data_IF_510274171021
#
_entry.id   IF_510274171021
#
_cell.length_a   1.000
_cell.length_b   1.000
_cell.length_c   1.000
_cell.angle_alpha   90.00
_cell.angle_beta   90.00
_cell.angle_gamma   90.00
#
_symmetry.space_group_name_H-M   'P 1'
#
loop_
_entity.id
_entity.type
_entity.pdbx_description
1 polymer ?
#
# COMPACT_ATOMS: atom_id res chain seq x y z
N UNK A 1 18.77 12.11 -4.50
CA UNK A 1 18.26 13.74 -4.83
C UNK A 1 16.73 13.46 -5.10
N UNK A 2 15.87 13.50 -4.20
CA UNK A 2 14.17 13.58 -4.57
C UNK A 2 13.94 14.66 -5.92
N UNK A 3 12.59 13.83 -7.07
CA UNK A 3 12.65 14.44 -8.00
C UNK A 3 11.08 14.54 -7.96
N UNK A 4 10.83 15.83 -8.54
CA UNK A 4 9.66 15.92 -8.52
C UNK A 4 8.44 14.81 -9.82
N UNK A 5 7.42 15.01 -9.45
CA UNK A 5 6.18 13.65 -10.39
C UNK A 5 5.38 15.37 -10.94
N UNK A 6 4.78 15.43 -12.06
CA UNK A 6 4.04 16.05 -12.94
C UNK A 6 2.97 15.14 -13.02
N UNK A 7 1.78 15.18 -12.81
CA UNK A 7 0.59 14.90 -13.22
C UNK A 7 -0.26 15.72 -13.33
N UNK A 8 -0.89 15.51 -14.93
CA UNK A 8 -2.02 16.17 -16.16
C UNK A 8 -2.69 15.44 -16.32
N UNK A 9 -4.32 16.11 -16.25
CA UNK A 9 -5.53 15.77 -16.65
C UNK A 9 -5.69 14.50 -16.50
N UNK A 10 -4.99 13.26 -15.81
CA UNK A 10 -4.77 11.88 -15.71
C UNK A 10 -6.35 11.42 -15.43
N UNK A 11 -6.73 10.54 -16.36
CA UNK A 11 -7.97 9.69 -16.39
C UNK A 11 -7.30 8.58 -16.37
N UNK A 12 -8.27 7.59 -15.74
CA UNK A 12 -8.11 6.19 -15.94
C UNK A 12 -9.61 5.33 -15.80
N UNK A 13 -9.89 4.39 -16.48
CA UNK A 13 -10.83 3.38 -17.10
C UNK A 13 -10.79 1.42 -16.59
N UNK A 14 -11.36 1.33 -16.39
CA UNK A 14 -11.72 -0.29 -16.36
C UNK A 14 -12.68 -0.76 -17.36
N UNK A 15 -12.33 -0.90 -18.55
CA UNK A 15 -13.95 -0.89 -19.47
C UNK A 15 -14.99 0.07 -19.56
N UNK A 16 -15.96 0.37 -19.01
CA UNK A 16 -16.96 1.61 -18.92
C UNK A 16 -16.76 1.85 -17.33
N UNK A 17 -15.97 1.28 -16.76
CA UNK A 17 -16.15 1.87 -15.32
C UNK A 17 -14.88 3.16 -15.52
N UNK A 18 -15.28 4.19 -15.11
CA UNK A 18 -14.43 5.40 -14.44
C UNK A 18 -14.01 5.23 -13.14
N UNK A 19 -12.42 5.10 -12.74
CA UNK A 19 -12.00 4.91 -11.70
C UNK A 19 -11.92 6.25 -11.00
N UNK A 20 -11.21 7.12 -11.77
CA UNK A 20 -11.14 8.68 -11.58
C UNK A 20 -10.29 9.58 -12.31
N UNK A 21 -10.87 10.45 -12.67
CA UNK A 21 -10.28 11.35 -14.30
C UNK A 21 -10.47 13.13 -13.84
N UNK A 22 -10.11 13.32 -14.86
CA UNK A 22 -8.73 14.54 -14.46
C UNK A 22 -8.11 14.89 -13.34
N UNK A 23 -6.98 14.08 -12.93
CA UNK A 23 -6.52 14.33 -11.66
C UNK A 23 -5.43 14.91 -12.07
N UNK A 24 -4.98 16.26 -11.33
CA UNK A 24 -3.56 17.35 -11.70
C UNK A 24 -3.52 17.79 -9.89
N UNK A 25 -2.41 17.34 -10.41
CA UNK A 25 -1.28 17.32 -9.40
C UNK A 25 0.14 17.32 -9.33
N UNK A 26 1.29 18.40 -8.58
CA UNK A 26 2.42 17.99 -9.05
C UNK A 26 3.17 17.49 -7.29
N UNK A 27 3.84 16.07 -6.88
CA UNK A 27 4.86 15.94 -5.74
C UNK A 27 5.96 16.63 -6.00
N UNK A 28 5.95 17.71 -5.07
CA UNK A 28 7.38 18.32 -4.93
C UNK A 28 8.53 17.02 -4.76
N UNK A 29 9.43 17.90 -5.04
CA UNK A 29 11.17 17.03 -5.34
C UNK A 29 11.33 16.99 -3.54
N UNK A 30 11.48 15.49 -2.54
CA UNK A 30 12.03 15.78 -1.60
C UNK A 30 10.74 15.88 -0.50
N UNK A 31 10.35 15.56 -0.54
CA UNK A 31 8.80 16.23 0.21
C UNK A 31 8.02 15.16 -0.15
N UNK A 32 7.18 14.59 1.37
CA UNK A 32 6.49 13.38 1.66
C UNK A 32 5.09 13.87 1.74
N UNK A 33 4.46 13.27 0.67
CA UNK A 33 3.33 13.53 -0.03
C UNK A 33 2.54 12.05 0.80
N UNK A 34 1.18 12.57 1.09
CA UNK A 34 0.21 11.10 1.45
C UNK A 34 -1.31 11.86 0.91
N UNK A 35 -1.54 10.60 -0.22
CA UNK A 35 -2.68 10.89 -1.07
C UNK A 35 -3.82 9.75 0.11
N UNK A 36 -4.87 10.61 0.65
CA UNK A 36 -6.18 10.12 0.77
C UNK A 36 -6.93 9.83 0.15
N UNK A 37 -8.20 9.02 0.72
CA UNK A 37 -9.64 8.37 0.05
C UNK A 37 -9.93 7.65 0.79
N UNK A 38 -11.69 7.24 0.81
CA UNK A 38 -12.17 5.97 0.75
C UNK A 38 -11.62 5.02 0.47
N UNK A 39 -11.92 3.60 1.02
CA UNK A 39 -11.70 2.05 0.00
C UNK A 39 -12.24 2.42 -0.74
N UNK A 40 -11.27 2.02 -2.48
CA UNK A 40 -12.17 1.59 -3.11
C UNK A 40 -11.79 2.88 -4.68
N UNK A 41 -11.39 3.98 -3.74
CA UNK A 41 -11.25 5.50 -5.03
C UNK A 41 -10.21 5.11 -5.96
N UNK A 42 -9.25 4.32 -5.69
CA UNK A 42 -8.02 4.19 -6.55
C UNK A 42 -7.05 4.71 -6.78
N UNK A 43 -6.52 4.30 -5.44
CA UNK A 43 -5.22 5.27 -4.45
C UNK A 43 -4.05 4.40 -4.99
N UNK A 44 -4.11 2.82 -4.69
CA UNK A 44 -3.31 2.03 -5.46
C UNK A 44 -3.36 1.74 -6.77
N UNK A 45 -4.31 2.17 -7.78
CA UNK A 45 -4.27 2.16 -9.07
C UNK A 45 -3.38 3.46 -9.61
N UNK A 46 -4.03 4.58 -8.81
CA UNK A 46 -2.64 5.67 -8.71
C UNK A 46 -1.24 5.61 -8.81
N UNK A 47 -1.20 4.89 -7.62
CA UNK A 47 0.61 4.37 -7.42
C UNK A 47 0.99 3.36 -8.85
N UNK A 48 0.18 2.28 -9.33
CA UNK A 48 0.31 1.72 -10.11
C UNK A 48 0.68 2.27 -11.90
N UNK A 49 -0.24 3.69 -11.78
CA UNK A 49 -0.11 4.37 -12.81
C UNK A 49 1.15 4.98 -12.73
N UNK A 50 1.58 5.86 -11.89
CA UNK A 50 3.07 6.02 -11.79
C UNK A 50 3.92 5.54 -12.27
N UNK A 51 4.05 4.49 -11.60
CA UNK A 51 5.53 3.41 -11.82
C UNK A 51 5.23 2.88 -13.31
N UNK A 52 4.41 3.44 -13.87
CA UNK A 52 3.99 2.33 -15.67
C UNK A 52 3.39 0.67 -15.53
N UNK A 53 2.97 0.82 -14.40
CA UNK A 53 2.44 -0.65 -14.31
C UNK A 53 1.23 -0.77 -15.20
N UNK A 54 0.41 0.28 -15.34
CA UNK A 54 -1.08 0.63 -16.07
C UNK A 54 -1.09 1.63 -16.54
N UNK A 55 -1.05 2.06 -18.05
CA UNK A 55 -1.13 3.25 -18.94
C UNK A 55 -2.64 3.53 -18.57
N UNK A 56 -2.21 5.11 -18.47
CA UNK A 56 -3.55 6.16 -18.08
C UNK A 56 -4.40 6.20 -19.73
N UNK A 57 -5.88 6.02 -19.42
CA UNK A 57 -6.77 5.94 -20.69
C UNK A 57 -6.30 7.85 -20.94
N UNK A 58 -6.23 8.89 -20.63
CA UNK A 58 -6.12 10.50 -20.74
C UNK A 58 -4.78 10.85 -20.31
N UNK A 59 -4.45 11.83 -20.30
CA UNK A 59 -3.60 12.52 -19.67
C UNK A 59 -2.16 12.04 -19.84
N UNK A 60 -0.90 12.61 -18.55
CA UNK A 60 0.41 12.32 -18.57
C UNK A 60 1.34 12.02 -17.48
N UNK A 61 1.82 11.85 -17.11
CA UNK A 61 3.08 11.85 -15.71
C UNK A 61 4.25 11.63 -16.07
N UNK A 62 4.61 12.89 -15.55
CA UNK A 62 6.27 13.57 -16.32
C UNK A 62 7.39 13.24 -15.08
N UNK A 63 8.06 12.70 -15.03
CA UNK A 63 9.09 12.33 -14.24
C UNK A 63 10.90 12.79 -14.91
N UNK A 64 11.41 13.35 -14.52
CA UNK A 64 12.79 13.56 -15.24
C UNK A 64 12.41 14.49 -16.53
N UNK A 65 11.89 15.18 -16.84
CA UNK A 65 11.39 15.28 -18.26
C UNK A 65 10.63 14.59 -19.11
N UNK A 66 10.71 12.92 -18.55
CA UNK A 66 9.93 12.08 -19.49
C UNK A 66 8.43 11.48 -19.30
N UNK A 67 7.63 11.63 -20.28
CA UNK A 67 6.15 11.20 -19.89
C UNK A 67 6.12 9.72 -19.91
N UNK A 68 5.99 9.02 -19.40
CA UNK A 68 5.99 7.76 -18.55
C UNK A 68 4.53 7.24 -19.36
N UNK A 69 3.89 7.84 -19.67
CA UNK A 69 2.81 7.32 -20.28
C UNK A 69 2.52 7.01 -22.21
N UNK A 70 3.57 7.51 -22.61
CA UNK A 70 4.33 7.79 -23.76
C UNK A 70 5.58 6.68 -24.50
N UNK A 71 6.23 7.11 -23.00
CA UNK A 71 7.71 6.79 -23.84
C UNK A 71 8.25 5.77 -24.07
N UNK A 72 9.28 5.26 -24.85
CA UNK A 72 9.71 4.19 -25.09
C UNK A 72 9.73 3.08 -24.28
N UNK A 73 9.78 2.16 -23.98
CA UNK A 73 10.37 0.74 -22.93
C UNK A 73 11.60 0.90 -22.59
N UNK A 74 12.50 1.53 -23.18
CA UNK A 74 13.91 1.81 -22.90
C UNK A 74 14.01 2.67 -21.54
N UNK A 75 12.60 4.21 -22.24
CA UNK A 75 13.37 4.91 -21.15
C UNK A 75 12.56 4.45 -20.10
N UNK A 76 11.15 4.10 -20.14
CA UNK A 76 10.39 3.68 -19.14
C UNK A 76 11.28 2.89 -17.80
N UNK A 77 11.87 1.88 -18.88
CA UNK A 77 13.11 1.25 -17.79
C UNK A 77 13.82 1.82 -17.04
N UNK A 78 14.60 3.11 -17.33
CA UNK A 78 15.25 3.91 -16.77
C UNK A 78 14.56 4.29 -15.60
N UNK A 79 13.68 5.03 -16.35
CA UNK A 79 12.90 6.21 -14.81
C UNK A 79 12.63 5.01 -14.15
N UNK A 80 11.87 3.80 -14.34
CA UNK A 80 11.70 2.81 -13.06
C UNK A 80 12.92 2.36 -11.86
N UNK A 81 14.25 2.71 -12.50
CA UNK A 81 15.31 2.21 -11.90
C UNK A 81 15.32 3.65 -10.54
N UNK A 82 14.72 4.57 -10.12
CA UNK A 82 14.62 6.03 -9.91
C UNK A 82 13.43 5.65 -8.64
N UNK A 83 12.81 4.48 -8.71
CA UNK A 83 11.79 3.90 -7.98
C UNK A 83 11.76 3.02 -6.84
N UNK A 84 11.73 3.11 -5.68
CA UNK A 84 11.42 2.21 -4.64
C UNK A 84 9.68 1.56 -4.48
N UNK A 85 9.35 0.65 -4.23
CA UNK A 85 7.60 0.48 -4.10
C UNK A 85 7.99 -0.50 -2.97
N UNK A 86 7.04 0.02 -2.34
CA UNK A 86 6.57 -0.90 -0.55
C UNK A 86 5.04 -0.80 -1.24
N UNK A 87 4.64 -2.12 -1.33
CA UNK A 87 3.43 -2.92 -1.28
C UNK A 87 2.78 -2.64 -0.10
N UNK A 88 1.20 -3.40 0.25
CA UNK A 88 1.13 -2.75 1.19
C UNK A 88 1.32 -4.33 1.96
N UNK A 89 1.40 -5.69 1.75
CA UNK A 89 1.88 -7.23 2.29
C UNK A 89 3.22 -6.84 2.14
N UNK A 90 3.82 -5.96 1.88
CA UNK A 90 5.07 -5.96 1.51
C UNK A 90 6.27 -7.23 0.26
N UNK A 91 5.38 -7.75 -0.40
CA UNK A 91 5.31 -8.59 -1.98
C UNK A 91 6.34 -9.09 -1.63
N UNK A 92 6.96 -9.78 -0.57
CA UNK A 92 7.86 -10.71 -0.76
C UNK A 92 8.15 -12.08 -1.05
N UNK A 93 8.85 -12.50 -1.62
CA UNK A 93 9.30 -13.63 -2.09
C UNK A 93 9.40 -14.64 -0.81
N UNK A 94 8.43 -15.77 -0.89
CA UNK A 94 7.77 -16.52 0.00
C UNK A 94 8.88 -17.42 0.38
N UNK A 95 10.03 -17.63 -0.76
CA UNK A 95 10.62 -18.88 -0.79
C UNK A 95 12.12 -18.90 -0.16
N UNK A 96 12.62 -17.04 -0.15
CA UNK A 96 13.98 -16.45 0.07
C UNK A 96 13.52 -15.85 1.27
N UNK A 97 14.71 -16.11 2.32
CA UNK A 97 15.01 -15.60 3.70
C UNK A 97 14.85 -13.99 3.27
N UNK A 98 15.03 -12.87 4.20
CA UNK A 98 15.05 -11.69 4.32
C UNK A 98 16.19 -10.84 3.54
N UNK A 99 17.11 -11.43 3.98
CA UNK A 99 18.28 -10.88 3.17
C UNK A 99 18.26 -11.34 1.67
N UNK A 100 17.82 -12.21 1.30
CA UNK A 100 18.24 -12.76 -0.24
C UNK A 100 17.11 -11.57 -0.87
N UNK A 101 15.63 -11.10 -0.06
CA UNK A 101 14.44 -10.68 -0.71
C UNK A 101 15.21 -9.25 -0.99
N UNK A 102 16.03 -8.50 0.07
CA UNK A 102 16.36 -7.12 0.23
C UNK A 102 17.42 -7.59 -0.87
N UNK A 103 18.95 -8.65 -1.21
CA UNK A 103 19.66 -8.64 -1.80
C UNK A 103 19.10 -8.71 -3.56
N UNK A 104 17.63 -9.40 -3.39
CA UNK A 104 17.43 -9.43 -5.18
C UNK A 104 17.41 -8.10 -6.29
N UNK A 105 16.96 -7.29 -5.58
CA UNK A 105 17.12 -6.18 -7.05
C UNK A 105 18.52 -5.60 -6.89
N UNK A 106 19.30 -5.83 -5.83
CA UNK A 106 21.37 -5.48 -6.15
C UNK A 106 21.44 -6.47 -7.36
N UNK A 107 20.92 -7.67 -7.05
CA UNK A 107 21.87 -8.84 -7.92
C UNK A 107 21.05 -9.14 -9.23
N UNK A 108 19.63 -8.47 -9.70
CA UNK A 108 19.76 -8.20 -10.64
C UNK A 108 19.77 -6.91 -11.73
N UNK A 109 19.74 -6.00 -10.78
CA UNK A 109 20.07 -4.46 -11.83
C UNK A 109 21.43 -4.43 -11.28
N UNK A 110 22.24 -4.81 -10.81
CA UNK A 110 24.07 -4.21 -10.66
C UNK A 110 24.70 -5.45 -10.95
N UNK A 111 26.22 -4.93 -11.53
CA UNK A 111 27.08 -5.76 -11.26
C UNK A 111 28.32 -6.09 -9.86
N UNK A 112 27.39 -5.37 -9.10
CA UNK A 112 28.16 -5.74 -7.57
C UNK A 112 28.56 -7.27 -6.80
N UNK A 113 29.34 -6.92 -6.52
CA UNK A 113 29.92 -8.41 -5.71
C UNK A 113 29.32 -8.13 -4.43
N UNK A 114 29.10 -10.10 -4.13
CA UNK A 114 28.35 -10.66 -3.19
C UNK A 114 28.91 -9.60 -1.78
N UNK A 115 30.38 -9.33 -1.59
CA UNK A 115 30.58 -8.63 -0.54
C UNK A 115 29.97 -7.32 -0.40
N UNK A 116 30.14 -6.69 -1.69
CA UNK A 116 29.14 -5.15 -1.32
C UNK A 116 28.02 -5.52 -1.37
N UNK A 117 27.23 -6.00 -2.21
CA UNK A 117 25.60 -6.49 -1.97
C UNK A 117 24.98 -6.78 -0.72
N UNK A 118 26.04 -7.69 0.17
CA UNK A 118 26.29 -8.34 1.91
C UNK A 118 26.44 -6.51 2.22
N UNK A 119 27.31 -5.70 1.88
CA UNK A 119 27.52 -4.31 3.22
C UNK A 119 26.02 -3.17 2.78
N UNK A 120 25.79 -3.47 1.59
CA UNK A 120 24.29 -2.53 1.36
C UNK A 120 23.25 -3.36 1.93
N UNK A 121 22.81 -5.04 1.80
CA UNK A 121 21.63 -5.13 2.59
C UNK A 121 21.75 -5.14 3.70
N UNK A 122 23.09 -5.26 4.61
CA UNK A 122 22.87 -4.92 6.14
C UNK A 122 22.83 -3.76 6.61
N UNK A 123 22.83 -2.72 5.94
CA UNK A 123 22.73 -0.94 5.93
C UNK A 123 21.34 -0.97 6.19
N UNK A 124 20.90 -1.11 4.89
CA UNK A 124 19.23 -1.32 4.80
C UNK A 124 18.52 -2.02 5.69
N UNK A 125 18.69 -2.70 6.22
CA UNK A 125 18.29 -3.79 7.17
C UNK A 125 18.52 -3.69 8.61
N UNK A 126 19.77 -2.77 8.65
CA UNK A 126 20.14 -1.68 9.83
C UNK A 126 19.03 -0.36 9.59
N UNK A 127 18.57 0.09 9.00
CA UNK A 127 18.09 1.46 9.01
C UNK A 127 16.29 0.95 9.03
N UNK A 128 15.91 0.12 8.58
CA UNK A 128 14.49 -0.51 9.08
C UNK A 128 14.45 -1.37 10.38
N UNK A 129 15.58 -1.48 11.22
CA UNK A 129 15.69 -1.78 12.28
C UNK A 129 15.05 -3.31 12.08
N UNK A 130 16.11 -4.22 11.15
CA UNK A 130 16.04 -6.26 10.98
C UNK A 130 17.15 -6.58 11.21
N UNK A 131 18.31 -6.00 11.89
CA UNK A 131 19.50 -7.29 12.14
C UNK A 131 18.89 -8.00 12.70
N UNK A 132 19.72 -9.34 13.05
CA UNK A 132 18.98 -10.47 13.37
C UNK A 132 18.01 -11.55 12.84
N UNK A 133 17.44 -10.08 12.11
CA UNK A 133 16.24 -11.27 11.58
C UNK A 133 16.87 -11.58 9.99
N UNK A 134 17.82 -11.66 9.52
CA UNK A 134 18.28 -11.77 7.82
C UNK A 134 18.28 -12.86 7.51
N UNK A 135 18.21 -14.29 8.08
CA UNK A 135 17.93 -15.72 7.64
C UNK A 135 16.42 -15.79 8.24
N UNK A 136 15.47 -15.43 8.70
CA UNK A 136 14.16 -15.80 8.59
C UNK A 136 12.75 -15.56 7.39
N UNK A 137 12.29 -16.27 6.96
CA UNK A 137 11.28 -16.64 6.00
C UNK A 137 10.31 -15.95 6.10
N UNK A 138 9.62 -14.90 5.64
CA UNK A 138 8.54 -13.96 5.48
C UNK A 138 7.56 -14.57 6.01
N UNK A 139 7.07 -16.17 6.35
CA UNK A 139 5.94 -16.53 6.88
C UNK A 139 6.51 -16.61 8.64
N UNK A 140 8.12 -16.84 8.78
CA UNK A 140 8.30 -16.71 10.43
C UNK A 140 8.54 -15.13 11.05
N UNK A 141 7.74 -14.48 10.43
CA UNK A 141 7.65 -13.24 11.32
C UNK A 141 6.79 -12.08 11.26
N UNK A 142 6.55 -11.55 12.25
CA UNK A 142 5.18 -10.26 11.92
C UNK A 142 5.03 -9.31 10.77
N UNK A 143 4.04 -9.43 10.52
CA UNK A 143 3.07 -7.98 9.33
C UNK A 143 3.87 -6.60 9.39
N UNK A 144 4.57 -6.30 10.82
CA UNK A 144 4.94 -5.15 10.96
C UNK A 144 6.65 -4.98 10.47
N UNK A 145 7.04 -6.69 10.45
CA UNK A 145 8.76 -6.84 9.79
C UNK A 145 8.75 -7.26 8.64
N UNK A 146 7.49 -7.68 8.30
CA UNK A 146 7.64 -8.44 6.30
C UNK A 146 7.40 -6.45 5.76
N UNK A 147 6.60 -5.56 6.55
CA UNK A 147 6.53 -3.91 5.79
C UNK A 147 8.05 -3.83 5.73
N UNK A 148 8.80 -3.60 6.55
CA UNK A 148 9.96 -3.42 7.37
C UNK A 148 11.07 -4.08 5.98
N UNK A 149 10.89 -4.95 6.01
CA UNK A 149 11.70 -6.12 5.16
C UNK A 149 11.47 -5.55 3.48
N UNK A 150 10.13 -5.11 3.09
CA UNK A 150 9.59 -4.65 2.07
C UNK A 150 10.54 -3.32 1.82
N UNK A 151 10.18 -2.61 2.83
CA UNK A 151 10.71 -1.04 2.74
C UNK A 151 12.32 -1.22 2.67
N UNK A 152 13.22 -2.27 3.67
CA UNK A 152 14.31 -1.94 3.07
C UNK A 152 14.74 -2.60 1.79
N UNK A 153 13.96 -3.77 0.86
CA UNK A 153 14.13 -3.68 -0.82
C UNK A 153 14.02 -2.57 -1.32
N UNK A 154 12.79 -1.85 -1.04
CA UNK A 154 12.50 -1.10 -1.82
C UNK A 154 13.74 0.27 -1.61
N UNK A 155 14.34 0.29 -0.77
CA UNK A 155 15.57 1.17 -0.63
C UNK A 155 17.07 0.96 -0.90
N UNK A 156 16.96 -0.46 -1.46
CA UNK A 156 18.04 -1.08 -1.63
C UNK A 156 19.21 -0.43 -3.06
N UNK A 157 18.43 -0.10 -3.57
CA UNK A 157 19.27 0.33 -5.13
C UNK A 157 18.61 2.07 -4.65
N UNK A 158 18.80 2.72 -3.35
CA UNK A 158 19.24 4.60 -3.32
C UNK A 158 18.23 5.02 -3.94
N UNK A 159 16.78 4.62 -3.90
CA UNK A 159 15.64 5.55 -4.74
C UNK A 159 15.59 6.81 -4.94
N UNK A 160 15.47 7.66 -5.82
CA UNK A 160 14.79 8.87 -6.02
C UNK A 160 13.43 9.60 -5.59
N UNK A 161 12.20 8.06 -5.77
CA UNK A 161 10.77 8.47 -5.61
C UNK A 161 10.59 6.97 -4.43
N UNK A 162 9.70 7.22 -3.52
CA UNK A 162 9.71 6.27 -2.53
C UNK A 162 7.63 5.84 -2.85
N UNK A 163 7.61 5.26 -3.50
CA UNK A 163 6.25 4.83 -4.00
C UNK A 163 5.43 3.95 -2.60
N UNK A 164 4.43 4.35 -1.60
CA UNK A 164 4.06 3.15 -0.17
C UNK A 164 2.78 3.08 -0.36
N UNK A 165 2.24 1.83 -0.76
CA UNK A 165 0.69 1.38 -0.27
C UNK A 165 0.51 1.10 0.47
N UNK A 166 -0.38 1.82 1.62
CA UNK A 166 -0.97 0.92 3.06
C UNK A 166 0.32 0.22 3.77
N UNK A 167 1.02 1.76 4.29
CA UNK A 167 2.20 0.78 5.35
C UNK A 167 1.20 0.37 6.80
N UNK A 168 0.34 0.98 7.25
CA UNK A 168 -0.03 1.31 8.32
C UNK A 168 -1.62 -0.38 8.54
N UNK A 169 -1.62 -0.29 7.09
CA UNK A 169 -2.65 -1.41 7.12
C UNK A 169 -2.27 -3.07 7.85
N UNK A 170 -3.24 -3.36 8.85
CA UNK A 170 -3.10 -4.72 9.90
C UNK A 170 -2.26 -4.11 11.05
N UNK A 171 -1.62 -2.91 11.14
CA UNK A 171 -1.16 -2.95 12.37
C UNK A 171 -1.52 -1.88 13.92
N UNK A 172 -1.40 -2.07 14.33
CA UNK A 172 -1.80 -1.25 15.73
C UNK A 172 -1.06 0.36 15.86
N UNK A 173 -2.43 0.79 16.71
CA UNK A 173 -1.47 2.11 16.87
C UNK A 173 -0.11 2.62 17.22
N UNK A 174 0.35 1.74 18.19
CA UNK A 174 1.72 1.70 18.46
C UNK A 174 2.76 1.79 17.03
N UNK A 175 2.46 0.34 16.63
CA UNK A 175 3.39 0.05 15.35
C UNK A 175 3.21 1.20 14.32
N UNK A 176 2.22 1.72 14.08
CA UNK A 176 1.64 2.97 13.26
C UNK A 176 2.58 3.84 13.29
N UNK A 177 2.92 4.06 14.46
CA UNK A 177 3.66 5.25 15.31
C UNK A 177 4.56 5.14 15.13
N UNK A 178 5.38 3.68 14.98
CA UNK A 178 6.80 3.87 14.63
C UNK A 178 6.85 3.61 13.24
N UNK A 179 6.58 3.22 12.49
CA UNK A 179 6.54 3.17 11.10
C UNK A 179 6.40 4.89 10.48
N UNK A 180 5.79 5.25 10.93
CA UNK A 180 5.37 6.63 10.72
C UNK A 180 6.96 7.51 11.09
N UNK A 181 7.23 7.32 12.31
CA UNK A 181 8.75 7.80 12.50
C UNK A 181 9.57 7.49 11.64
N UNK A 182 9.71 6.18 11.59
CA UNK A 182 10.64 5.56 10.51
C UNK A 182 10.25 6.12 9.04
N UNK A 183 9.20 6.37 8.70
CA UNK A 183 9.39 7.42 7.34
C UNK A 183 10.42 8.57 7.55
N UNK A 184 9.88 9.81 8.65
CA UNK A 184 10.20 10.86 8.50
C UNK A 184 11.45 11.01 8.70
N UNK A 185 12.49 10.03 9.32
CA UNK A 185 13.53 9.50 9.53
C UNK A 185 14.62 9.35 8.22
N UNK A 186 13.84 8.49 7.68
CA UNK A 186 14.46 7.73 6.24
C UNK A 186 14.85 9.07 5.26
N UNK A 187 13.38 9.76 5.49
CA UNK A 187 13.11 10.82 4.40
C UNK A 187 14.19 11.61 4.32
N UNK A 188 14.59 12.29 5.95
CA UNK A 188 15.67 12.98 6.01
C UNK A 188 16.82 12.31 5.64
N UNK A 189 17.30 11.26 5.50
CA UNK A 189 18.28 10.79 5.83
C UNK A 189 18.70 10.64 4.10
N UNK A 190 18.06 10.46 3.07
CA UNK A 190 18.23 9.92 1.58
C UNK A 190 17.39 10.62 1.20
N UNK A 191 16.92 12.14 1.40
CA UNK A 191 16.06 13.15 0.72
C UNK A 191 15.42 12.64 -0.85
N UNK A 192 14.74 11.72 -0.54
CA UNK A 192 13.82 11.25 -1.85
C UNK A 192 12.35 12.05 -1.75
N UNK A 193 11.68 11.69 -2.93
CA UNK A 193 10.42 11.92 -2.79
C UNK A 193 9.43 11.09 -2.42
N UNK A 194 8.64 11.29 -1.67
CA UNK A 194 7.51 9.96 -1.03
C UNK A 194 6.28 10.23 -1.11
N UNK A 195 5.82 9.40 -1.73
CA UNK A 195 4.22 9.27 -1.94
C UNK A 195 4.01 7.69 -1.16
N UNK A 196 2.87 8.67 0.15
CA UNK A 196 2.24 7.43 0.62
C UNK A 196 0.84 7.38 0.47
N UNK A 197 0.07 6.35 0.11
CA UNK A 197 -1.24 6.31 -0.16
C UNK A 197 -2.03 5.31 1.04
N UNK A 198 -2.63 6.07 1.90
CA UNK A 198 -3.35 5.81 3.49
C UNK A 198 -4.49 5.93 3.60
N UNK A 199 -5.35 5.56 4.52
CA UNK A 199 -6.47 6.04 5.21
C UNK A 199 -6.17 6.32 6.29
N UNK A 200 -5.28 5.89 7.04
CA UNK A 200 -5.15 6.51 8.48
C UNK A 200 -4.98 7.53 8.91
N UNK A 201 -6.07 8.76 9.89
CA UNK A 201 -5.78 9.65 9.29
C UNK A 201 -4.78 10.27 10.81
N UNK A 202 -4.60 9.43 11.53
CA UNK A 202 -3.09 9.83 12.68
C UNK A 202 -2.07 10.10 11.69
N UNK A 203 -1.24 9.27 10.51
CA UNK A 203 -0.53 9.61 10.07
C UNK A 203 -0.48 10.42 9.04
N UNK A 204 -1.75 11.09 8.44
CA UNK A 204 -2.06 11.98 7.64
C UNK A 204 -1.86 13.55 8.56
N UNK A 205 -2.17 13.39 9.56
CA UNK A 205 -2.03 14.61 10.53
C UNK A 205 -0.50 14.60 11.34
N UNK A 206 0.34 13.91 10.99
CA UNK A 206 1.72 13.69 11.27
C UNK A 206 2.98 13.85 11.00
N UNK A 207 2.56 13.20 9.57
CA UNK A 207 3.79 12.66 8.81
C UNK A 207 4.15 13.64 7.33
N UNK A 208 3.25 13.98 6.56
CA UNK A 208 3.10 14.78 5.28
C UNK A 208 3.27 16.34 5.46
N UNK A 209 3.82 16.53 4.40
CA UNK A 209 4.21 18.03 4.09
C UNK A 209 3.25 18.30 2.73
N UNK A 210 2.64 17.21 2.23
CA UNK A 210 1.70 17.85 1.26
C UNK A 210 0.61 16.00 1.55
N UNK A 211 -0.68 17.10 1.38
CA UNK A 211 -1.86 15.78 1.12
C UNK A 211 -2.62 16.14 -0.07
N UNK A 212 -3.45 14.95 -0.40
CA UNK A 212 -4.23 15.12 -1.24
C UNK A 212 -5.54 14.15 -0.86
N UNK A 213 -6.73 14.36 -1.35
CA UNK A 213 -7.99 14.24 -1.21
C UNK A 213 -8.34 13.21 -2.38
N UNK A 214 -8.43 12.16 -2.31
CA UNK A 214 -9.44 11.20 -3.77
C UNK A 214 -10.43 10.76 -3.22
N UNK A 215 -11.67 11.65 -3.55
CA UNK A 215 -13.28 11.28 -3.31
C UNK A 215 -14.16 11.73 -4.72
N UNK A 216 -15.04 10.79 -4.74
CA UNK A 216 -15.98 10.83 -6.46
C UNK A 216 -15.35 11.08 -7.75
N UNK A 217 -14.74 9.90 -7.60
CA UNK A 217 -13.42 9.73 -8.55
C UNK A 217 -12.77 11.15 -8.97
N UNK A 218 -12.43 11.92 -8.89
CA UNK A 218 -11.44 13.33 -9.04
C UNK A 218 -10.65 13.01 -7.36
N UNK A 219 -9.80 13.99 -7.96
CA UNK A 219 -8.83 15.11 -6.76
C UNK A 219 -9.65 15.89 -6.47
N UNK A 220 -10.18 15.81 -5.22
CA UNK A 220 -11.02 16.96 -4.19
C UNK A 220 -10.57 17.81 -3.72
N UNK A 221 -9.12 17.68 -3.35
CA UNK A 221 -8.14 18.83 -2.85
C UNK A 221 -6.71 18.01 -3.01
N UNK A 222 -5.50 18.76 -3.12
CA UNK A 222 -4.15 18.77 -2.90
C UNK A 222 -3.43 19.99 -2.72
N UNK A 223 -2.58 19.72 -1.92
CA UNK A 223 -1.57 20.81 -1.21
C UNK A 223 -0.62 20.54 -0.13
N UNK A 224 -0.75 21.77 0.37
CA UNK A 224 0.32 22.00 2.08
C UNK A 224 -0.37 21.13 2.56
N UNK A 225 -0.10 20.58 3.82
CA UNK A 225 -0.79 19.55 4.96
C UNK A 225 -1.94 20.58 5.73
N UNK A 226 -1.20 22.16 5.79
CA UNK A 226 -2.60 22.89 6.28
C UNK A 226 -3.63 23.37 6.06
N UNK A 227 -3.45 23.32 4.37
CA UNK A 227 -4.52 23.59 3.58
C UNK A 227 -5.75 22.52 4.19
N UNK A 228 -4.92 21.57 3.74
CA UNK A 228 -6.49 20.41 4.04
C UNK A 228 -6.97 20.49 5.29
N UNK A 229 -6.23 20.41 5.86
CA UNK A 229 -6.07 20.49 7.89
C UNK A 229 -6.93 21.34 8.65
N UNK A 230 -6.99 23.09 7.59
CA UNK A 230 -8.07 23.86 7.57
C UNK A 230 -9.23 24.43 6.87
N UNK A 231 -9.38 23.46 5.92
CA UNK A 231 -10.44 23.48 4.98
C UNK A 231 -11.81 22.74 5.58
N UNK A 232 -12.63 23.57 5.15
CA UNK A 232 -14.03 23.88 5.93
C UNK A 232 -14.61 22.80 4.14
N UNK A 233 -14.09 22.46 3.55
CA UNK A 233 -14.90 21.10 2.88
C UNK A 233 -15.55 20.23 3.16
N UNK A 234 -16.75 19.72 3.05
CA UNK A 234 -17.42 18.83 3.81
C UNK A 234 -16.95 17.39 3.85
N UNK A 235 -16.54 17.17 2.69
CA UNK A 235 -15.57 15.45 2.69
C UNK A 235 -14.15 15.35 3.55
N UNK A 236 -13.77 16.93 3.51
CA UNK A 236 -12.34 16.64 4.06
C UNK A 236 -12.69 16.60 6.06
N UNK A 237 -13.44 17.25 6.44
CA UNK A 237 -14.23 17.60 7.71
C UNK A 237 -14.67 16.37 8.08
N UNK A 238 -15.77 15.62 6.93
CA UNK A 238 -16.16 14.10 7.75
C UNK A 238 -15.08 13.41 7.77
N UNK A 239 -14.01 13.50 7.03
CA UNK A 239 -12.24 12.44 6.47
C UNK A 239 -11.77 12.74 8.30
N UNK A 240 -11.58 14.02 8.19
CA UNK A 240 -11.03 14.36 9.56
C UNK A 240 -10.87 13.98 10.40
N UNK A 241 -12.50 14.04 10.73
CA UNK A 241 -13.35 13.63 12.03
C UNK A 241 -14.04 12.29 12.24
N UNK A 242 -13.38 11.77 11.29
CA UNK A 242 -14.07 10.12 11.04
C UNK A 242 -15.46 9.78 11.61
N UNK A 243 -16.50 10.94 10.60
CA UNK A 243 -17.72 11.04 11.08
C UNK A 243 -18.77 10.42 10.33
N UNK A 244 -19.72 9.82 10.46
CA UNK A 244 -20.65 9.44 9.79
C UNK A 244 -21.44 10.72 9.01
N UNK A 245 -21.39 11.73 9.16
CA UNK A 245 -22.06 13.23 8.68
C UNK A 245 -21.63 13.38 7.87
N UNK A 246 -21.90 13.42 6.50
CA UNK A 246 -21.09 14.09 5.52
C UNK A 246 -21.12 12.99 3.79
N UNK A 247 -20.58 13.70 3.05
CA UNK A 247 -20.86 13.43 1.74
C UNK A 247 -20.36 11.56 1.50
N UNK A 248 -19.83 11.02 2.73
CA UNK A 248 -19.18 10.03 2.29
C UNK A 248 -20.26 8.93 2.44
N UNK A 249 -20.58 7.78 2.04
CA UNK A 249 -21.59 6.71 2.59
C UNK A 249 -20.91 5.80 3.47
N UNK A 250 -21.74 4.61 3.64
CA UNK A 250 -21.47 3.16 4.02
C UNK A 250 -20.80 2.26 2.77
N UNK A 251 -21.21 2.32 1.98
CA UNK A 251 -20.74 1.49 1.02
C UNK A 251 -20.65 2.21 -0.15
N UNK A 252 -21.15 3.49 -0.85
CA UNK A 252 -21.27 3.86 -1.81
C UNK A 252 -21.00 5.78 -1.32
N UNK A 253 -20.77 6.84 -2.24
CA UNK A 253 -21.25 8.03 -1.64
C UNK A 253 -22.65 7.78 -2.02
N UNK A 254 -23.02 9.01 -0.48
CA UNK A 254 -24.51 9.47 -0.46
C UNK A 254 -25.31 10.27 -2.05
N UNK A 255 -26.24 9.80 -2.15
CA UNK A 255 -27.08 10.44 -2.93
C UNK A 255 -27.87 11.67 -2.37
N UNK A 256 -27.88 12.48 -3.65
CA UNK A 256 -28.66 14.04 -3.17
C UNK A 256 -29.48 14.09 -2.00
N UNK A 257 -30.44 13.25 -2.24
CA UNK A 257 -31.71 12.53 -1.12
C UNK A 257 -31.25 12.83 0.93
N UNK A 258 -30.07 11.76 0.68
CA UNK A 258 -29.26 11.34 1.56
C UNK A 258 -28.84 12.87 1.50
N UNK A 259 -27.97 13.38 1.49
CA UNK A 259 -26.93 14.47 1.73
C UNK A 259 -28.18 16.21 2.13
N UNK A 260 -29.78 15.94 1.21
CA UNK A 260 -30.61 16.74 1.64
C UNK A 260 -30.37 16.75 3.10
N UNK A 261 -31.15 14.94 3.56
CA UNK A 261 -31.74 15.11 5.03
C UNK A 261 -31.04 15.44 6.13
N UNK A 262 -29.17 15.30 5.64
CA UNK A 262 -27.96 16.25 6.56
C UNK A 262 -28.03 17.49 6.46
N UNK A 263 -28.36 17.98 5.81
CA UNK A 263 -28.12 19.44 5.45
C UNK A 263 -28.18 20.55 6.61
N UNK A 264 -28.98 20.23 7.63
CA UNK A 264 -29.36 20.81 8.76
C UNK A 264 -28.47 20.36 10.10
N UNK A 265 -27.80 19.38 9.61
CA UNK A 265 -27.02 18.83 10.95
C UNK A 265 -25.64 19.76 10.86
N UNK A 266 -24.65 20.11 11.80
CA UNK A 266 -23.88 21.26 12.36
C UNK A 266 -23.03 19.95 12.46
N UNK A 267 -21.84 20.07 11.27
CA UNK A 267 -20.93 19.41 11.52
C UNK A 267 -19.79 19.70 12.68
N UNK A 268 -19.39 18.82 13.00
CA UNK A 268 -18.00 19.29 14.39
C UNK A 268 -17.07 19.92 14.29
N UNK A 269 -16.10 21.07 14.88
CA UNK A 269 -15.34 22.03 14.30
C UNK A 269 -13.84 20.82 13.88
N UNK A 270 -12.94 21.39 12.99
CA UNK A 270 -11.90 20.92 12.54
C UNK A 270 -11.14 20.58 13.95
N UNK A 271 -10.23 19.08 13.90
CA UNK A 271 -9.52 18.40 14.93
C UNK A 271 -8.23 20.15 14.77
N UNK A 272 -7.46 20.17 15.99
CA UNK A 272 -6.20 21.41 16.00
C UNK A 272 -5.31 20.42 14.91
N UNK A 273 -4.14 21.23 14.13
CA UNK A 273 -3.41 20.47 13.30
C UNK A 273 -2.31 20.11 14.19
N UNK A 274 -1.78 18.92 14.20
CA UNK A 274 -0.93 18.64 15.06
C UNK A 274 0.71 18.69 14.52
N UNK A 275 1.14 18.67 15.27
CA UNK A 275 2.70 19.23 15.06
C UNK A 275 3.31 18.23 14.06
N UNK A 276 3.94 18.53 12.93
CA UNK A 276 4.41 17.36 12.20
C UNK A 276 5.91 16.62 13.06
N UNK A 277 5.92 14.90 12.58
CA UNK A 277 6.74 14.71 13.63
C UNK A 277 8.36 15.05 12.96
N UNK A 278 9.13 15.13 13.81
CA UNK A 278 10.90 15.55 13.93
C UNK A 278 11.73 14.35 13.56
N UNK A 279 12.50 14.49 12.50
CA UNK A 279 13.60 13.19 12.37
C UNK A 279 14.49 13.25 14.27
N UNK A 280 14.17 11.48 14.44
CA UNK A 280 14.18 10.89 15.77
C UNK A 280 16.24 10.62 15.92
N UNK A 281 16.74 10.66 14.50
CA UNK A 281 17.99 10.67 14.26
C UNK A 281 18.53 11.49 14.25
N UNK A 282 18.21 12.92 14.69
CA UNK A 282 18.80 14.44 14.47
C UNK A 282 19.12 15.06 13.25
N UNK A 283 19.24 14.49 12.06
CA UNK A 283 19.44 14.83 10.92
C UNK A 283 18.12 15.75 10.42
N UNK A 284 18.00 16.99 10.04
CA UNK A 284 17.01 17.69 9.52
C UNK A 284 16.34 17.19 8.53
N UNK A 285 15.12 17.10 8.40
CA UNK A 285 14.67 17.27 7.07
C UNK A 285 14.85 18.79 5.96
N UNK A 286 14.89 18.23 5.25
CA UNK A 286 15.09 19.59 4.25
C UNK A 286 14.15 20.23 3.47
N UNK A 287 12.89 19.75 3.81
CA UNK A 287 11.95 20.63 3.18
C UNK A 287 10.85 20.97 3.59
N UNK A 288 11.07 20.43 4.86
CA UNK A 288 10.00 20.59 6.39
C UNK A 288 9.86 22.07 6.23
N UNK A 289 8.89 22.73 6.23
CA UNK A 289 8.42 24.25 7.21
C UNK A 289 8.20 24.22 8.10
N UNK A 290 8.52 25.62 9.10
CA UNK A 290 8.03 25.86 10.21
C UNK A 290 6.31 25.80 10.57
N UNK A 291 5.36 25.23 11.70
CA UNK A 291 4.59 24.89 11.73
C UNK A 291 4.00 26.43 11.72
N UNK A 292 2.49 26.40 10.97
CA UNK A 292 1.79 27.75 10.89
C UNK A 292 2.69 28.62 10.01
N UNK A 293 3.52 28.48 9.15
CA UNK A 293 4.46 29.10 7.93
C UNK A 293 2.89 29.77 7.00
N UNK A 294 2.59 28.50 6.53
CA UNK A 294 1.60 28.20 5.44
C UNK A 294 0.65 29.09 5.76
N UNK A 295 -0.44 28.64 6.82
CA UNK A 295 -1.43 29.60 7.27
C UNK A 295 -1.12 31.07 7.57
N UNK A 296 -0.15 31.39 7.85
CA UNK A 296 0.36 32.83 7.87
C UNK A 296 0.64 33.66 6.42
N UNK A 297 1.56 32.65 5.63
CA UNK A 297 1.33 32.90 4.67
C UNK A 297 0.04 33.84 3.32
N UNK A 298 -1.08 32.86 3.77
CA UNK A 298 -1.82 32.16 2.97
C UNK A 298 -3.51 33.19 3.68
N UNK A 299 -3.26 33.78 5.50
CA UNK A 299 -4.37 34.46 5.60
C UNK A 299 -5.19 33.40 6.42
N UNK A 300 -4.81 32.57 6.29
CA UNK A 300 -6.11 31.35 6.95
C UNK A 300 -5.56 31.10 8.72
N UNK A 301 -6.67 31.41 9.37
CA UNK A 301 -6.99 30.99 10.90
C UNK A 301 -6.89 29.35 10.98
N UNK A 302 -5.73 28.92 11.21
CA UNK A 302 -5.90 26.99 12.16
C UNK A 302 -6.72 27.54 13.09
N UNK A 303 -7.49 26.26 13.49
CA UNK A 303 -8.08 25.67 14.28
C UNK A 303 -7.64 25.88 15.65
N UNK A 304 -8.60 26.00 16.64
CA UNK A 304 -7.82 26.47 17.95
C UNK A 304 -7.05 25.45 18.57
N UNK A 305 -5.96 25.46 19.49
CA UNK A 305 -5.05 24.43 19.79
C UNK A 305 -4.11 24.20 19.11
N UNK A 306 -3.92 24.06 17.56
CA UNK A 306 -3.28 23.87 16.36
C UNK A 306 -1.90 23.89 16.76
N UNK A 307 -0.64 23.18 16.72
CA UNK A 307 0.75 23.84 16.58
C UNK A 307 1.28 23.53 17.65
N UNK A 308 0.33 22.52 18.89
CA UNK A 308 0.72 22.54 20.28
C UNK A 308 0.91 20.48 20.32
N UNK A 309 1.67 20.19 21.55
CA UNK A 309 1.95 19.09 21.50
C UNK A 309 0.47 17.90 22.18
N UNK A 310 -0.10 18.86 22.81
CA UNK A 310 -1.04 18.37 22.85
C UNK A 310 -1.98 18.10 21.93
N UNK A 311 -2.32 18.73 21.02
CA UNK A 311 -3.17 18.18 18.81
C UNK A 311 -2.68 16.91 18.68
N UNK A 312 -1.70 16.59 18.83
CA UNK A 312 -0.98 15.28 18.38
C UNK A 312 -1.73 14.17 19.15
N UNK A 313 -2.76 14.16 20.28
CA UNK A 313 -3.77 13.33 20.99
C UNK A 313 -5.08 13.50 20.56
N UNK A 314 -5.37 13.82 19.67
CA UNK A 314 -6.68 14.06 19.10
C UNK A 314 -8.03 13.46 20.16
N UNK A 315 -8.20 14.79 21.02
CA UNK A 315 -10.01 14.69 21.83
C UNK A 315 -10.41 13.82 21.98
N UNK A 316 -9.50 13.21 23.51
CA UNK A 316 -10.49 12.64 24.33
C UNK A 316 -10.97 13.85 25.33
N UNK A 317 -12.17 14.25 25.17
CA UNK A 317 -12.69 15.59 25.78
C UNK A 317 -12.83 14.95 27.22
N UNK A 318 -11.71 15.05 28.29
CA UNK A 318 -12.04 14.92 29.44
C UNK A 318 -11.63 16.32 30.11
N UNK A 319 -12.84 17.37 30.37
CA UNK A 319 -13.19 18.80 31.24
C UNK A 319 -11.70 18.61 31.96
N UNK A 320 -11.02 19.80 31.63
CA UNK A 320 -9.53 20.13 32.41
C UNK A 320 -9.96 20.71 33.58
N UNK A 321 -9.74 20.12 35.01
CA UNK A 321 -9.87 20.85 36.18
C UNK A 321 -8.96 21.43 35.96
N UNK A 322 -8.67 23.22 36.24
CA UNK A 322 -7.64 24.01 36.33
C UNK A 322 -7.13 23.55 37.34
N UNK A 323 -5.74 23.93 37.84
CA UNK A 323 -4.78 23.57 39.22
C UNK A 323 -4.57 25.28 39.59
N UNK A 324 -5.48 25.63 41.23
CA UNK A 324 -5.18 27.18 41.26
C UNK A 324 -4.30 27.17 41.99
N UNK A 325 -3.66 28.59 41.23
CA UNK A 325 -2.32 29.41 41.71
C UNK A 325 -2.12 29.40 43.28
N UNK A 326 -1.27 28.74 43.62
CA UNK A 326 -0.57 28.98 44.98
C UNK A 326 0.58 30.21 44.72
N UNK A 327 -0.06 31.35 45.02
CA UNK A 327 0.93 32.77 45.45
C UNK A 327 0.32 33.02 46.80
N UNK A 328 2.04 33.06 47.89
CA UNK A 328 1.72 33.66 49.37
C UNK A 328 1.12 34.78 49.12
N UNK A 329 0.43 35.40 50.38
CA UNK A 329 0.61 36.83 50.95
C UNK A 329 -0.40 36.74 51.85
N UNK A 330 0.37 36.89 53.41
CA UNK A 330 -0.33 36.73 54.99
C UNK A 330 -1.55 37.78 55.14
N UNK A 331 -2.45 37.47 55.96
CA UNK A 331 -2.87 38.33 56.43
C UNK A 331 -4.57 37.80 57.95
N UNK A 332 -3.98 37.57 59.11
CA UNK A 332 -4.53 36.92 59.92
C UNK A 332 -6.38 37.51 59.98
N UNK A 333 -6.98 37.01 60.02
CA UNK A 333 -8.43 36.63 60.73
C UNK A 333 -9.03 36.29 60.94
N UNK A 334 -9.13 35.37 62.72
CA UNK A 334 -9.95 34.31 63.16
C UNK A 334 -11.46 34.81 62.32
N UNK A 335 -12.19 33.52 62.24
CA UNK A 335 -13.79 33.45 62.35
C UNK A 335 -14.20 32.11 62.24
N UNK A 336 -14.59 31.64 63.36
CA UNK A 336 -15.03 29.85 63.75
C UNK A 336 -16.48 29.80 63.05
N UNK A 337 -16.57 29.37 61.58
CA UNK A 337 -17.67 28.70 61.15
C UNK A 337 -17.42 27.36 61.78
N UNK A 338 -18.45 26.39 62.08
CA UNK A 338 -18.36 25.26 62.32
C UNK A 338 -19.10 24.62 61.13
N UNK A 339 -18.65 23.76 60.69
CA UNK A 339 -20.05 23.24 59.70
C UNK A 339 -19.42 21.49 59.99
N UNK A 340 -21.35 20.78 60.12
CA UNK A 340 -20.95 19.78 60.48
C UNK A 340 -20.12 18.45 59.67
N UNK A 341 -19.41 18.03 60.57
CA UNK A 341 -18.43 16.75 59.70
C UNK A 341 -19.30 15.49 59.33
N UNK A 342 -19.77 15.59 57.98
CA UNK A 342 -20.66 14.38 57.59
C UNK A 342 -19.32 13.38 57.75
N UNK A 343 -19.45 12.20 58.10
CA UNK A 343 -18.68 10.94 58.67
C UNK A 343 -18.77 10.60 57.07
N UNK A 344 -18.40 10.53 56.11
CA UNK A 344 -18.47 9.63 54.96
C UNK A 344 -17.68 7.90 55.28
N UNK A 345 -18.99 7.38 54.81
CA UNK A 345 -18.60 5.93 55.05
C UNK A 345 -17.98 5.29 53.68
N UNK A 346 -16.28 5.41 54.33
CA UNK A 346 -15.35 4.84 53.77
C UNK A 346 -15.21 3.79 53.23
N UNK A 347 -15.85 2.93 54.35
CA UNK A 347 -16.18 1.34 54.25
C UNK A 347 -17.32 0.80 52.89
N UNK A 348 -18.04 1.81 52.92
CA UNK A 348 -19.34 1.67 51.76
C UNK A 348 -18.43 2.00 50.06
N UNK A 349 -18.00 3.05 50.36
CA UNK A 349 -17.41 3.16 49.44
C UNK A 349 -15.80 2.55 48.63
N UNK A 350 -15.58 1.93 49.59
CA UNK A 350 -14.47 0.85 49.27
C UNK A 350 -15.34 -0.58 48.89
N UNK A 351 -16.23 -1.13 49.26
CA UNK A 351 -16.94 -2.48 48.88
C UNK A 351 -17.59 -1.87 46.99
N UNK A 352 -17.68 -0.46 47.16
CA UNK A 352 -18.57 -0.26 45.84
C UNK A 352 -17.62 -0.32 45.03
N UNK A 353 -16.23 0.23 45.44
CA UNK A 353 -15.25 0.33 44.52
C UNK A 353 -14.60 -0.97 44.11
N UNK A 354 -14.50 -2.06 45.50
CA UNK A 354 -14.25 -3.46 44.88
C UNK A 354 -14.87 -4.29 44.15
N UNK A 355 -16.51 -4.26 43.97
CA UNK A 355 -17.59 -4.54 43.21
C UNK A 355 -17.46 -3.72 42.06
N UNK A 356 -17.46 -2.67 41.68
CA UNK A 356 -17.01 -2.35 40.32
C UNK A 356 -15.67 -2.70 39.29
N UNK A 357 -14.54 -2.75 40.19
CA UNK A 357 -13.46 -3.94 39.76
C UNK A 357 -13.81 -5.22 39.68
N UNK A 358 -14.17 -5.99 40.35
CA UNK A 358 -14.71 -7.12 40.28
C UNK A 358 -15.80 -7.44 38.96
N UNK A 359 -16.35 -6.67 38.86
CA UNK A 359 -17.63 -6.39 37.35
C UNK A 359 -16.54 -6.35 36.34
N UNK A 360 -15.57 -5.26 36.03
CA UNK A 360 -14.69 -5.16 35.24
C UNK A 360 -14.10 -6.36 34.46
N UNK A 361 -13.47 -7.17 35.91
CA UNK A 361 -12.43 -7.73 35.75
C UNK A 361 -13.40 -9.22 34.75
N UNK A 362 -14.63 -9.38 35.36
CA UNK A 362 -15.73 -10.43 34.28
C UNK A 362 -15.66 -10.28 33.32
N UNK A 363 -15.83 -8.30 32.91
CA UNK A 363 -16.24 -8.57 31.73
C UNK A 363 -15.09 -7.97 30.71
N UNK A 364 -14.06 -8.25 31.21
CA UNK A 364 -12.36 -8.50 30.66
C UNK A 364 -12.20 -9.92 29.89
N UNK A 365 -12.70 -10.90 31.27
CA UNK A 365 -12.22 -12.01 31.41
C UNK A 365 -13.26 -12.53 30.04
N UNK A 366 -14.40 -12.41 29.73
CA UNK A 366 -15.71 -12.09 28.49
C UNK A 366 -15.37 -12.03 27.14
N UNK A 367 -14.73 -10.61 27.20
CA UNK A 367 -14.37 -10.00 26.12
C UNK A 367 -13.34 -10.95 25.33
N UNK A 368 -12.24 -11.43 26.45
CA UNK A 368 -10.85 -12.31 26.41
C UNK A 368 -11.54 -13.45 25.59
N UNK A 369 -12.24 -14.23 25.94
CA UNK A 369 -12.93 -15.30 26.03
C UNK A 369 -13.47 -15.52 24.31
N UNK A 370 -14.40 -14.44 24.60
CA UNK A 370 -15.59 -13.99 22.86
C UNK A 370 -13.95 -13.56 21.73
N UNK A 371 -12.88 -13.06 21.87
CA UNK A 371 -11.70 -13.19 21.20
C UNK A 371 -10.86 -13.98 20.67
N UNK A 372 -11.07 -15.40 21.70
CA UNK A 372 -10.47 -16.37 21.42
C UNK A 372 -11.07 -17.19 20.61
N UNK A 373 -12.58 -17.26 20.93
CA UNK A 373 -13.25 -17.89 20.22
C UNK A 373 -13.44 -17.61 18.38
N UNK A 374 -13.16 -16.35 18.66
CA UNK A 374 -13.62 -15.84 17.34
C UNK A 374 -11.77 -15.85 16.25
N UNK A 375 -11.23 -15.92 17.14
CA UNK A 375 -9.44 -16.35 16.53
C UNK A 375 -9.54 -17.95 16.27
N UNK A 376 -10.07 -18.83 16.94
CA UNK A 376 -10.26 -19.62 16.95
C UNK A 376 -11.58 -20.34 15.36
N UNK A 377 -12.16 -19.87 15.43
CA UNK A 377 -13.00 -19.98 13.75
C UNK A 377 -12.20 -19.33 12.83
N UNK A 378 -11.85 -18.48 12.58
CA UNK A 378 -11.17 -17.47 11.98
C UNK A 378 -9.78 -18.59 11.09
N UNK A 379 -9.10 -19.28 12.35
CA UNK A 379 -8.10 -20.06 12.22
C UNK A 379 -8.60 -21.20 11.42
N UNK A 380 -9.91 -21.91 11.90
CA UNK A 380 -10.17 -22.90 11.22
C UNK A 380 -10.92 -22.45 9.55
N UNK A 381 -11.21 -21.50 9.45
CA UNK A 381 -11.97 -21.03 8.17
C UNK A 381 -11.02 -20.63 7.41
N UNK A 382 -9.69 -20.19 7.45
CA UNK A 382 -8.49 -19.94 7.22
C UNK A 382 -8.14 -21.42 6.62
N UNK A 383 -8.06 -22.26 7.47
CA UNK A 383 -7.17 -23.72 7.15
C UNK A 383 -8.66 -24.71 6.32
N UNK A 384 -9.39 -24.40 6.09
CA UNK A 384 -11.00 -25.10 4.75
C UNK A 384 -10.29 -24.15 3.77
N UNK A 385 -10.11 -23.31 4.31
CA UNK A 385 -9.61 -22.53 2.33
C UNK A 385 -8.22 -23.08 1.96
N UNK A 386 -7.23 -22.86 2.75
CA UNK A 386 -5.77 -23.75 2.42
C UNK A 386 -6.24 -25.26 2.06
N UNK A 387 -6.95 -25.84 2.28
CA UNK A 387 -7.52 -27.28 1.78
C UNK A 387 -8.05 -26.88 0.17
N UNK A 388 -8.66 -26.03 0.34
CA UNK A 388 -9.63 -25.99 -1.23
C UNK A 388 -8.67 -25.38 -1.79
N UNK A 389 -7.76 -24.59 -1.82
CA UNK A 389 -6.22 -24.06 -2.75
C UNK A 389 -5.89 -24.96 -3.31
N UNK A 390 -5.31 -25.96 -2.24
CA UNK A 390 -4.36 -27.23 -2.48
C UNK A 390 -5.31 -28.22 -3.56
N UNK A 391 -6.49 -28.22 -2.56
CA UNK A 391 -6.88 -29.58 -3.81
C UNK A 391 -7.45 -28.83 -5.79
N UNK A 392 -8.00 -27.63 -5.47
CA UNK A 392 -7.49 -26.68 -7.03
C UNK A 392 -6.51 -26.73 -7.66
N UNK A 393 -5.10 -26.71 -6.42
CA UNK A 393 -4.26 -26.43 -7.39
C UNK A 393 -3.95 -28.25 -7.97
N UNK A 394 -3.90 -29.14 -7.00
CA UNK A 394 -3.72 -30.45 -7.64
C UNK A 394 -4.34 -31.39 -9.01
N UNK A 395 -5.82 -30.24 -8.72
CA UNK A 395 -6.66 -30.64 -10.35
C UNK A 395 -6.20 -29.73 -11.27
N UNK A 396 -5.60 -29.14 -11.12
CA UNK A 396 -5.01 -28.09 -12.26
C UNK A 396 -4.01 -28.76 -12.84
N UNK A 397 -2.71 -29.56 -11.85
CA UNK A 397 -1.26 -29.88 -12.10
C UNK A 397 -1.45 -31.73 -12.69
N UNK A 398 -2.87 -31.79 -12.65
CA UNK A 398 -3.53 -33.57 -12.86
C UNK A 398 -3.71 -33.03 -14.13
N UNK A 399 -4.86 -31.64 -15.01
CA UNK A 399 -5.14 -31.46 -16.08
C UNK A 399 -4.22 -31.02 -17.04
N UNK A 400 -3.15 -30.61 -16.34
CA UNK A 400 -1.51 -30.01 -17.49
C UNK A 400 -1.11 -31.66 -17.67
N UNK A 401 -0.69 -31.94 -17.23
CA UNK A 401 -0.14 -33.30 -17.16
C UNK A 401 -1.43 -34.18 -18.34
N UNK A 402 -2.73 -34.31 -17.68
CA UNK A 402 -3.57 -35.26 -19.10
C UNK A 402 -2.96 -34.28 -20.48
N UNK A 403 -3.25 -32.87 -20.64
CA UNK A 403 -3.01 -32.15 -21.79
C UNK A 403 -1.46 -32.73 -22.36
N UNK A 404 -0.52 -32.41 -21.39
CA UNK A 404 1.11 -33.15 -22.51
C UNK A 404 0.55 -34.77 -22.85
N UNK A 405 0.01 -35.53 -22.45
CA UNK A 405 0.08 -36.78 -22.88
C UNK A 405 -0.92 -36.32 -23.84
N UNK A 406 -1.65 -35.92 -24.10
CA UNK A 406 -2.89 -35.62 -25.29
C UNK A 406 -2.18 -35.44 -26.44
N UNK A 407 -1.36 -34.32 -26.28
CA UNK A 407 -0.08 -33.17 -27.09
C UNK A 407 0.90 -34.13 -27.48
N UNK A 408 1.26 -34.63 -26.91
CA UNK A 408 2.44 -36.04 -27.22
C UNK A 408 1.42 -37.15 -27.92
N UNK A 409 0.66 -37.94 -27.93
CA UNK A 409 0.16 -39.30 -28.72
C UNK A 409 -0.21 -38.03 -30.04
N UNK A 410 -0.65 -36.92 -29.84
CA UNK A 410 -0.76 -36.18 -31.29
C UNK A 410 0.14 -36.19 -32.35
N UNK A 411 0.97 -35.65 -31.55
CA UNK A 411 2.42 -35.15 -32.22
C UNK A 411 3.19 -36.85 -32.82
N UNK A 412 2.98 -38.02 -32.17
CA UNK A 412 3.16 -39.56 -32.45
C UNK A 412 1.99 -40.07 -33.61
N UNK A 413 0.90 -39.26 -33.52
CA UNK A 413 -0.21 -40.00 -34.59
C UNK A 413 0.41 -39.43 -36.14
N UNK A 414 0.61 -37.76 -35.33
CA UNK A 414 1.22 -37.04 -37.21
C UNK A 414 2.46 -37.68 -37.67
N UNK A 415 3.82 -37.79 -36.82
CA UNK A 415 4.59 -38.58 -37.26
C UNK A 415 4.85 -39.88 -38.34
N UNK A 416 3.42 -40.61 -37.53
CA UNK A 416 3.09 -42.09 -38.24
C UNK A 416 2.39 -41.54 -39.43
N UNK A 417 2.16 -40.80 -39.44
CA UNK A 417 0.81 -40.14 -40.75
C UNK A 417 2.31 -39.89 -42.08
N UNK A 418 3.11 -39.44 -41.58
CA UNK A 418 4.30 -38.63 -42.37
C UNK A 418 4.95 -39.59 -42.95
N UNK A 419 5.70 -40.84 -42.09
CA UNK A 419 5.85 -41.74 -42.35
C UNK A 419 5.37 -42.80 -43.36
N UNK A 420 3.91 -43.11 -42.81
CA UNK A 420 3.14 -43.41 -44.12
C UNK A 420 3.19 -42.71 -45.37
N UNK A 421 2.96 -41.83 -45.10
CA UNK A 421 2.69 -40.83 -46.91
C UNK A 421 3.86 -40.82 -47.39
N UNK A 422 5.61 -40.79 -46.55
CA UNK A 422 6.82 -41.29 -47.20
C UNK A 422 7.10 -42.29 -47.74
N UNK A 423 6.66 -43.66 -46.99
CA UNK A 423 6.65 -44.79 -47.76
C UNK A 423 5.66 -45.06 -48.99
N UNK A 424 4.36 -44.45 -48.46
CA UNK A 424 3.27 -44.23 -50.14
C UNK A 424 3.96 -43.59 -50.91
N UNK A 425 5.12 -42.73 -51.21
CA UNK A 425 5.44 -41.87 -51.99
C UNK A 425 6.72 -42.90 -52.60
N UNK A 426 7.48 -43.38 -51.78
CA UNK A 426 8.31 -44.03 -52.45
C UNK A 426 8.04 -45.30 -52.85
N UNK A 427 6.98 -45.98 -52.67
CA UNK A 427 6.24 -46.90 -53.45
C UNK A 427 5.81 -46.54 -55.10
N UNK A 428 4.99 -45.33 -54.85
CA UNK A 428 4.47 -44.57 -56.29
C UNK A 428 6.01 -44.47 -56.90
N UNK A 429 7.11 -43.92 -56.61
CA UNK A 429 8.22 -43.62 -57.54
C UNK A 429 8.96 -45.18 -57.79
N UNK A 430 8.72 -46.10 -57.16
CA UNK A 430 9.29 -47.27 -57.37
C UNK A 430 8.44 -48.48 -59.07
N UNK A 431 7.35 -47.54 -58.96
CA UNK A 431 6.35 -48.29 -59.81
C UNK A 431 6.50 -47.86 -60.95
N UNK A 432 6.78 -46.38 -60.95
CA UNK A 432 6.89 -45.38 -62.09
C UNK A 432 7.97 -45.80 -62.69
N UNK A 433 8.95 -45.95 -61.79
CA UNK A 433 10.23 -46.76 -62.51
C UNK A 433 10.49 -47.65 -62.65
N UNK A 434 9.58 -48.50 -62.49
CA UNK A 434 9.08 -49.82 -63.17
C UNK A 434 8.63 -49.15 -64.46
N UNK A 435 7.94 -48.83 -64.87
CA UNK A 435 6.72 -49.15 -65.90
C UNK A 435 7.65 -47.79 -67.04
N UNK A 436 9.03 -47.07 -66.61
CA UNK A 436 9.74 -46.75 -67.85
C UNK A 436 10.70 -47.39 -68.04
N UNK A 437 10.98 -48.74 -67.03
CA UNK A 437 11.96 -49.65 -67.88
C UNK A 437 11.24 -50.97 -68.70
N UNK A 438 9.35 -51.03 -68.62
CA UNK A 438 9.00 -51.81 -69.08
C UNK A 438 8.56 -50.82 -70.45
N UNK A 439 8.71 -49.99 -70.72
CA UNK A 439 8.06 -48.99 -72.23
C UNK A 439 9.66 -48.74 -72.66
N UNK A 440 10.63 -49.15 -72.24
CA UNK A 440 12.22 -49.35 -73.22
C UNK A 440 12.49 -50.28 -73.71
N UNK A 441 11.94 -51.20 -73.78
CA UNK A 441 11.77 -52.83 -74.15
C UNK A 441 11.59 -52.15 -76.00
N UNK A 442 12.70 -52.84 -76.57
CA UNK A 442 12.53 -52.47 -78.38
C UNK A 442 11.31 -53.42 -79.03
N UNK A 443 10.27 -53.10 -79.40
CA UNK A 443 9.35 -53.76 -79.98
C UNK A 443 9.97 -55.10 -81.23
N UNK A 444 9.97 -55.67 -80.91
CA UNK A 444 9.96 -57.15 -81.76
C UNK A 444 9.55 -57.43 -83.01
N UNK A 445 9.72 -56.63 -83.88
CA UNK A 445 8.90 -56.85 -85.76
C UNK A 445 8.36 -57.64 -85.87
N UNK A 446 7.46 -58.34 -86.60
CA UNK A 446 6.85 -59.26 -87.06
C UNK A 446 8.14 -59.95 -87.73
N UNK A 447 8.61 -61.11 -88.05
CA UNK A 447 9.28 -62.47 -88.30
C UNK A 447 8.60 -62.19 -90.16
N UNK A 448 9.18 -61.90 -91.48
CA UNK A 448 8.52 -61.86 -92.61
C UNK A 448 8.56 -63.62 -93.29
N UNK A 449 7.71 -63.87 -93.78
CA UNK A 449 8.29 -65.64 -94.41
C UNK A 449 8.71 -65.43 -95.42
N UNK A 450 9.86 -65.72 -95.57
CA UNK A 450 10.76 -66.71 -96.81
C UNK A 450 9.99 -67.31 -97.51
N UNK A 451 9.69 -66.99 -98.93
CA UNK A 451 9.44 -68.21 -99.96
C UNK A 451 10.24 -68.85 -100.28
#
# INVERSE_FOLDING_TARGET
>A
MGVDIKIEHLTKKFGSQLIWGDVTLTLPAGEICVMLGPSGTGKSVLLKTIIGLLKPDEGSVVIEGVDIASCSEKDLYEIRKLFGVLFQDGAMFGSMNLYDNVAFPLREHTRKSESDIKKIVMEKMEMVGLIGAEFKLPGEISGGMRKRAGLARALVLDPEILLIDEPDSGLDPVRTSFINQLFVDLNAQIDATFLIVTHDIHSVRVVPDQIGLLYHKHLAMFGHREKLLSSDEPVVRQFLNAQTVGPIGMSEEKDADELAAEKDMELPPLPPIALQLEPSNGIPRKRQRPPGEWCRENGVVPPPGSFTADAEHGASATAAVSPADHTSGGGTATATIVTPVVERDVAAEQAAAQQAAAQQAAAQRAAAEQAAAERAAAAQAAAERAAAAQAAADRAAAARAAAEQAAQAQADAERAAADHAAAAQQAQAELDAHLDQTAQLPAQGPDQPSS
#
